data_IF_192318205584
#
_entry.id   IF_192318205584
#
_cell.length_a   1.000
_cell.length_b   1.000
_cell.length_c   1.000
_cell.angle_alpha   90.00
_cell.angle_beta   90.00
_cell.angle_gamma   90.00
#
_symmetry.space_group_name_H-M   'P 1'
#
loop_
_entity.id
_entity.type
_entity.pdbx_description
1 polymer ?
#
# COMPACT_ATOMS: atom_id res chain seq x y z
N UNK A 1 11.42 9.37 0.22
CA UNK A 1 10.22 9.85 0.85
C UNK A 1 10.52 9.60 2.12
N UNK A 2 9.22 10.33 2.83
CA UNK A 2 8.77 9.32 4.16
C UNK A 2 7.66 8.69 3.97
N UNK A 3 7.72 7.48 4.40
CA UNK A 3 6.69 6.19 4.66
C UNK A 3 5.45 6.78 5.49
N UNK A 4 4.18 6.98 5.11
CA UNK A 4 3.19 7.19 5.61
C UNK A 4 2.42 5.99 5.92
N UNK A 5 2.09 5.41 7.58
CA UNK A 5 1.44 4.39 7.85
C UNK A 5 -0.23 5.09 8.17
N UNK A 6 -1.37 4.95 7.12
CA UNK A 6 -2.19 5.34 6.64
C UNK A 6 -3.64 4.92 7.88
N UNK A 7 -3.68 4.19 8.44
CA UNK A 7 -4.33 4.23 9.55
C UNK A 7 -5.49 5.12 9.52
N UNK A 8 -5.03 6.20 10.37
CA UNK A 8 -6.15 6.82 10.31
C UNK A 8 -6.99 7.51 9.30
N UNK A 9 -6.12 7.97 8.13
CA UNK A 9 -7.06 7.90 6.76
C UNK A 9 -7.91 6.91 6.25
N UNK A 10 -7.42 6.13 6.66
CA UNK A 10 -8.71 4.85 6.32
C UNK A 10 -9.50 4.80 7.03
N UNK A 11 -9.38 5.25 8.18
CA UNK A 11 -10.68 4.92 9.35
C UNK A 11 -11.31 5.77 9.06
N UNK A 12 -10.90 7.26 8.33
CA UNK A 12 -11.76 8.39 8.64
C UNK A 12 -12.80 8.20 6.96
N UNK A 13 -12.08 7.21 6.30
CA UNK A 13 -12.82 7.17 5.19
C UNK A 13 -13.69 5.67 5.02
N UNK A 14 -13.30 5.09 6.09
CA UNK A 14 -14.76 3.93 6.44
C UNK A 14 -15.82 4.80 7.10
N UNK A 15 -15.78 5.76 7.99
CA UNK A 15 -16.76 6.80 8.61
C UNK A 15 -17.32 7.25 7.99
N UNK A 16 -16.50 7.89 6.56
CA UNK A 16 -17.76 8.56 5.71
C UNK A 16 -18.60 7.38 4.56
N UNK A 17 -18.63 6.22 5.11
CA UNK A 17 -19.33 5.43 3.74
C UNK A 17 -18.34 4.41 3.21
N UNK A 18 -17.22 4.44 3.20
CA UNK A 18 -16.33 3.51 2.40
C UNK A 18 -16.34 2.58 2.69
N UNK A 19 -16.20 1.41 1.95
CA UNK A 19 -15.88 -0.13 2.09
C UNK A 19 -14.44 0.23 2.18
N UNK A 20 -13.52 -0.07 2.64
CA UNK A 20 -12.19 -0.21 2.81
C UNK A 20 -11.89 -1.48 3.13
N UNK A 21 -10.61 -2.21 2.54
CA UNK A 21 -9.94 -3.04 2.75
C UNK A 21 -8.17 -2.85 2.70
N UNK A 22 -7.79 -3.15 3.71
CA UNK A 22 -6.00 -3.06 3.48
C UNK A 22 -5.73 -4.56 3.36
N UNK A 23 -4.88 -4.72 2.61
CA UNK A 23 -4.06 -6.11 2.30
C UNK A 23 -2.59 -6.12 2.19
N UNK A 24 -2.13 -6.78 2.89
CA UNK A 24 -0.56 -6.45 3.51
C UNK A 24 -0.09 -7.65 4.10
N UNK A 25 1.03 -8.03 3.64
CA UNK A 25 1.74 -9.06 4.76
C UNK A 25 2.19 -8.74 6.15
N UNK A 26 1.84 -7.77 6.67
CA UNK A 26 2.03 -7.47 7.84
C UNK A 26 0.77 -7.82 9.01
N UNK A 27 1.24 -8.27 10.40
CA UNK A 27 0.05 -8.93 11.19
C UNK A 27 0.11 -7.98 11.88
N UNK A 28 -1.08 -6.61 11.83
CA UNK A 28 -0.93 -5.38 12.93
C UNK A 28 -1.27 -5.94 14.03
N UNK A 29 -2.33 -6.96 14.62
CA UNK A 29 -1.86 -7.48 15.92
C UNK A 29 -0.36 -7.73 16.72
N UNK A 30 -0.07 -8.83 15.81
CA UNK A 30 1.76 -8.80 16.31
C UNK A 30 2.17 -7.73 16.62
N UNK A 31 2.06 -6.56 15.28
CA UNK A 31 2.85 -5.14 15.22
C UNK A 31 2.37 -4.68 16.78
N UNK A 32 0.95 -4.41 17.16
CA UNK A 32 0.74 -4.00 18.26
C UNK A 32 1.76 -4.81 19.29
N UNK A 33 1.45 -5.99 19.36
CA UNK A 33 1.50 -7.18 21.10
C UNK A 33 3.60 -6.83 21.03
N UNK A 34 3.99 -6.94 19.64
CA UNK A 34 5.47 -7.04 19.59
C UNK A 34 6.27 -5.56 19.44
N UNK A 35 5.88 -4.32 18.85
CA UNK A 35 6.15 -3.51 18.46
C UNK A 35 6.65 -3.33 17.00
N UNK A 36 7.14 -2.00 16.59
CA UNK A 36 8.12 -2.10 15.68
C UNK A 36 8.96 -2.97 14.91
N UNK A 37 9.71 -3.45 15.85
CA UNK A 37 10.98 -4.41 16.00
C UNK A 37 10.01 -5.73 15.29
N UNK A 38 9.18 -6.11 14.94
CA UNK A 38 8.30 -6.87 14.53
C UNK A 38 8.36 -7.12 13.16
N UNK A 39 8.78 -5.18 12.30
CA UNK A 39 8.80 -5.61 10.86
C UNK A 39 9.90 -6.49 10.37
N UNK A 40 11.39 -6.46 11.05
CA UNK A 40 11.92 -7.08 10.84
C UNK A 40 11.78 -8.37 10.50
N UNK A 41 10.96 -9.49 11.28
CA UNK A 41 10.63 -10.76 10.71
C UNK A 41 9.39 -10.68 9.55
N UNK A 42 8.50 -9.57 9.54
CA UNK A 42 7.30 -9.31 8.81
C UNK A 42 7.55 -8.71 6.88
N UNK A 43 8.73 -7.60 7.07
CA UNK A 43 9.01 -6.63 6.23
C UNK A 43 10.25 -7.37 5.69
N UNK A 44 11.13 -8.13 6.24
CA UNK A 44 12.39 -8.22 6.19
C UNK A 44 12.97 -6.84 6.12
N UNK A 45 14.65 -7.14 6.42
CA UNK A 45 15.27 -6.16 7.02
C UNK A 45 15.77 -4.74 6.48
N UNK A 46 15.35 -4.57 4.81
CA UNK A 46 15.87 -3.25 4.10
C UNK A 46 14.69 -2.32 4.28
N UNK A 47 13.21 -3.36 4.40
CA UNK A 47 11.94 -2.44 4.41
C UNK A 47 11.34 -2.11 5.46
N UNK A 48 11.80 -3.18 7.03
CA UNK A 48 11.51 -3.11 8.43
C UNK A 48 13.01 -1.92 8.76
N UNK A 49 13.81 -1.35 7.82
CA UNK A 49 15.02 -0.12 8.71
C UNK A 49 14.41 1.12 8.01
N UNK A 50 13.87 1.34 6.73
CA UNK A 50 13.21 2.23 6.08
C UNK A 50 11.94 2.26 6.79
N UNK A 51 10.84 1.80 7.67
CA UNK A 51 9.71 1.86 8.41
C UNK A 51 10.52 2.56 9.47
N UNK A 52 11.58 2.15 9.90
CA UNK A 52 11.63 2.38 11.41
C UNK A 52 12.47 3.66 11.33
N UNK A 53 12.95 4.26 10.55
CA UNK A 53 14.15 5.47 10.43
C UNK A 53 13.41 6.38 9.93
N UNK A 54 11.87 6.08 8.96
CA UNK A 54 11.77 7.32 7.92
C UNK A 54 10.17 6.98 7.79
N UNK A 55 9.65 6.80 8.74
CA UNK A 55 7.79 6.50 8.89
C UNK A 55 7.19 7.38 10.12
N UNK A 56 5.88 7.12 9.69
CA UNK A 56 5.27 7.47 11.22
C UNK A 56 4.84 6.42 11.79
N UNK A 57 5.52 4.97 11.99
CA UNK A 57 5.01 4.15 12.94
C UNK A 57 4.79 4.08 14.09
N UNK A 58 5.94 4.68 14.97
CA UNK A 58 5.85 4.62 16.36
C UNK A 58 4.88 5.34 16.86
N UNK A 59 4.32 6.47 15.72
CA UNK A 59 2.81 7.74 16.45
C UNK A 59 1.63 7.04 16.16
N UNK A 60 1.40 6.15 15.45
CA UNK A 60 0.20 5.24 14.76
C UNK A 60 0.07 3.59 15.67
N UNK A 61 1.09 3.31 15.99
CA UNK A 61 0.75 2.12 17.27
C UNK A 61 -0.12 2.16 17.80
N UNK A 62 -0.39 3.10 18.87
CA UNK A 62 -2.09 3.41 19.45
C UNK A 62 -3.30 2.88 18.47
N UNK A 63 -3.35 3.58 17.50
CA UNK A 63 -4.56 3.27 16.46
C UNK A 63 -4.40 2.12 16.02
N UNK A 64 -4.10 0.53 15.97
CA UNK A 64 -3.94 -0.55 15.54
C UNK A 64 -5.51 -0.98 16.09
N UNK A 65 -5.60 -1.02 17.68
CA UNK A 65 -6.80 -1.76 18.18
C UNK A 65 -8.10 -1.51 17.14
N UNK A 66 -7.99 -0.06 17.25
CA UNK A 66 -9.19 0.91 17.11
C UNK A 66 -9.25 0.14 15.30
N UNK A 67 -8.51 0.54 15.05
CA UNK A 67 -8.08 0.55 13.20
C UNK A 67 -8.40 -1.05 13.05
N UNK A 68 -8.08 -2.20 13.94
CA UNK A 68 -8.57 -3.49 13.21
C UNK A 68 -10.24 -3.93 13.37
N UNK A 69 -10.63 -2.87 14.34
CA UNK A 69 -12.32 -2.83 14.53
C UNK A 69 -12.98 -2.38 13.03
N UNK A 70 -12.24 -1.37 12.37
CA UNK A 70 -13.21 -0.12 11.61
C UNK A 70 -12.59 -0.87 10.41
N UNK A 71 -11.39 -0.93 9.63
CA UNK A 71 -10.91 -1.25 8.93
C UNK A 71 -10.55 -2.85 8.25
N UNK A 72 -11.18 -3.45 7.28
CA UNK A 72 -10.37 -4.90 7.23
C UNK A 72 -9.55 -5.24 6.61
N UNK A 73 -8.80 -5.34 7.40
CA UNK A 73 -7.59 -5.58 7.30
C UNK A 73 -7.18 -7.48 6.80
N UNK A 74 -6.12 -8.10 6.33
CA UNK A 74 -5.78 -9.17 5.15
C UNK A 74 -4.06 -9.23 5.41
N UNK A 75 -3.89 -10.27 6.17
CA UNK A 75 -2.68 -10.50 6.70
C UNK A 75 -2.37 -11.50 5.32
N UNK A 76 -1.96 -10.98 3.91
CA UNK A 76 -1.24 -11.29 2.79
C UNK A 76 -0.94 -10.71 2.48
N UNK A 77 -0.29 -11.17 0.98
CA UNK A 77 0.16 -10.16 -0.60
C UNK A 77 -0.98 -10.65 -1.08
N UNK A 78 -1.65 -8.85 -1.38
CA UNK A 78 -2.39 -9.54 -3.24
C UNK A 78 -1.56 -10.10 -4.55
N UNK A 79 -2.79 -10.49 -5.00
CA UNK A 79 -1.88 -10.49 -6.81
C UNK A 79 -2.34 -9.39 -7.82
N UNK A 80 -1.51 -9.14 -8.30
CA UNK A 80 -2.19 -8.24 -9.79
C UNK A 80 -3.61 -8.57 -10.66
N UNK A 81 -3.67 -9.90 -10.39
CA UNK A 81 -5.41 -10.06 -10.98
C UNK A 81 -6.08 -9.94 -10.40
N UNK A 82 -5.99 -9.88 -8.82
CA UNK A 82 -6.73 -9.53 -7.48
C UNK A 82 -7.04 -7.62 -7.86
N UNK A 83 -5.78 -7.25 -7.70
CA UNK A 83 -5.64 -5.57 -8.09
C UNK A 83 -6.66 -5.48 -9.05
N UNK A 84 -6.48 -6.07 -10.14
CA UNK A 84 -7.62 -6.35 -11.46
C UNK A 84 -8.66 -6.57 -11.59
N UNK A 85 -9.07 -7.18 -10.61
CA UNK A 85 -10.61 -7.86 -10.39
C UNK A 85 -11.33 -6.42 -9.83
N UNK A 86 -10.51 -5.99 -8.90
CA UNK A 86 -10.94 -4.80 -7.54
C UNK A 86 -11.29 -3.51 -9.04
N UNK A 87 -10.24 -3.19 -9.65
CA UNK A 87 -10.45 -2.17 -11.00
C UNK A 87 -11.90 -2.52 -11.62
N UNK A 88 -11.54 -3.51 -12.07
CA UNK A 88 -12.57 -4.55 -12.88
C UNK A 88 -14.31 -4.25 -12.35
N UNK A 89 -14.22 -3.95 -11.00
CA UNK A 89 -15.73 -4.10 -10.19
C UNK A 89 -15.97 -2.52 -9.88
N UNK A 90 -15.31 -1.80 -10.31
CA UNK A 90 -15.38 -0.16 -10.01
C UNK A 90 -14.60 0.25 -8.58
N UNK A 91 -13.58 -0.55 -8.01
CA UNK A 91 -13.11 0.12 -7.06
C UNK A 91 -12.10 0.66 -6.91
N UNK A 92 -11.38 1.48 -6.33
CA UNK A 92 -10.06 2.17 -6.62
C UNK A 92 -9.26 1.47 -5.69
N UNK A 93 -7.91 1.30 -5.81
CA UNK A 93 -6.51 0.77 -5.79
C UNK A 93 -5.56 1.59 -4.97
N UNK A 94 -5.27 1.73 -3.97
CA UNK A 94 -4.23 1.92 -3.21
C UNK A 94 -2.95 0.77 -3.39
N UNK A 95 -1.70 1.13 -4.09
CA UNK A 95 -0.24 0.20 -3.55
C UNK A 95 0.69 0.79 -3.56
N UNK A 96 1.65 0.14 -2.50
CA UNK A 96 2.73 0.61 -2.49
C UNK A 96 3.67 -0.24 -3.21
N UNK A 97 4.82 0.74 -3.88
CA UNK A 97 5.42 0.35 -4.83
C UNK A 97 6.94 0.62 -4.37
N UNK A 98 7.92 -0.18 -5.30
CA UNK A 98 9.46 1.04 -5.44
C UNK A 98 9.46 1.96 -6.52
N UNK A 99 9.09 2.77 -5.83
CA UNK A 99 9.80 4.11 -7.09
C UNK A 99 10.93 4.24 -7.49
N UNK A 100 11.82 3.90 -6.92
CA UNK A 100 13.14 3.83 -7.85
C UNK A 100 12.87 2.94 -9.89
N UNK A 101 12.61 1.87 -9.14
CA UNK A 101 11.93 1.16 -10.68
C UNK A 101 11.33 1.49 -11.15
N UNK A 102 9.84 2.28 -10.88
CA UNK A 102 8.78 2.93 -11.21
C UNK A 102 9.37 4.24 -12.31
N UNK A 103 10.59 4.94 -11.73
CA UNK A 103 11.17 5.63 -12.23
C UNK A 103 12.46 5.35 -12.90
N UNK A 104 12.87 4.00 -13.47
CA UNK A 104 14.54 3.55 -14.27
C UNK A 104 15.49 4.16 -13.47
N UNK A 105 15.27 3.60 -12.15
CA UNK A 105 16.50 3.79 -10.89
C UNK A 105 16.50 3.46 -10.64
N UNK A 106 18.23 3.34 -10.23
CA UNK A 106 18.93 2.61 -9.21
C UNK A 106 18.15 2.31 -7.46
N UNK A 107 17.91 1.43 -6.82
CA UNK A 107 17.95 1.17 -5.33
C UNK A 107 16.30 0.77 -4.68
N UNK A 108 16.00 1.58 -3.52
CA UNK A 108 14.94 1.31 -3.24
C UNK A 108 14.05 2.24 -2.75
N UNK A 109 13.38 2.88 -2.77
CA UNK A 109 12.24 4.06 -2.11
C UNK A 109 10.98 3.65 -2.30
N UNK A 110 10.05 3.78 -1.25
CA UNK A 110 8.83 2.87 -0.77
C UNK A 110 7.87 4.41 -1.17
N UNK A 111 6.72 3.97 -2.63
CA UNK A 111 5.69 4.82 -2.80
C UNK A 111 4.47 4.34 -2.72
N UNK A 112 2.97 5.39 -2.45
CA UNK A 112 1.96 5.24 -2.97
C UNK A 112 1.46 5.77 -3.75
N UNK A 113 0.87 4.78 -4.84
CA UNK A 113 0.26 5.18 -5.94
C UNK A 113 -1.29 4.84 -5.82
N UNK A 114 -2.58 5.27 -6.48
CA UNK A 114 -3.83 4.95 -6.98
C UNK A 114 -3.70 4.91 -7.97
N UNK A 115 -4.48 3.48 -8.36
CA UNK A 115 -4.86 2.89 -9.47
C UNK A 115 -6.33 3.24 -9.35
N UNK A 116 -6.62 3.45 -10.88
CA UNK A 116 -7.99 3.86 -10.82
C UNK A 116 -8.61 2.86 -12.61
N UNK A 117 -7.80 2.50 -13.14
CA UNK A 117 -8.11 2.06 -14.72
C UNK A 117 -7.00 0.89 -14.26
N UNK A 118 -7.78 -0.35 -15.58
CA UNK A 118 -6.79 -0.85 -16.38
C UNK A 118 -6.91 -1.01 -17.83
N UNK A 119 -6.22 -0.41 -18.96
CA UNK A 119 -7.08 -0.46 -19.99
C UNK A 119 -6.45 -2.55 -20.90
N UNK A 120 -6.25 -3.40 -20.28
CA UNK A 120 -5.63 -4.59 -20.94
C UNK A 120 -4.26 -4.66 -20.93
N UNK A 121 -3.35 -3.71 -20.65
CA UNK A 121 -1.88 -3.57 -21.04
C UNK A 121 -1.63 -2.87 -19.51
N UNK A 122 -2.00 -1.73 -19.36
CA UNK A 122 -1.88 -0.73 -18.38
C UNK A 122 -2.40 -0.14 -17.70
N UNK A 123 -1.67 -0.46 -15.95
CA UNK A 123 -2.36 0.07 -15.08
C UNK A 123 -2.80 2.21 -15.21
N UNK A 124 -3.49 2.37 -15.03
CA UNK A 124 -3.67 3.88 -15.17
C UNK A 124 -3.49 4.65 -13.28
N UNK A 125 -2.53 5.37 -12.86
CA UNK A 125 -2.12 5.81 -11.75
C UNK A 125 -2.36 7.27 -11.60
N UNK A 126 -2.79 7.61 -10.58
CA UNK A 126 -2.38 9.13 -9.82
C UNK A 126 -0.76 8.47 -9.22
N UNK A 127 0.21 9.19 -9.45
CA UNK A 127 1.18 9.22 -9.12
C UNK A 127 1.90 10.87 -8.26
N UNK A 128 1.47 10.52 -6.75
CA UNK A 128 1.48 11.72 -5.85
C UNK A 128 2.96 12.26 -6.08
N UNK A 129 3.87 11.56 -6.30
CA UNK A 129 5.49 12.06 -6.26
C UNK A 129 5.59 13.43 -6.51
N UNK A 130 6.89 14.25 -6.32
CA UNK A 130 7.36 15.19 -6.63
C UNK A 130 8.08 15.16 -8.22
N UNK A 131 7.58 16.19 -9.00
CA UNK A 131 6.62 16.47 -9.41
C UNK A 131 5.52 15.37 -9.72
N UNK A 132 3.86 15.73 -9.23
CA UNK A 132 2.86 14.86 -9.71
C UNK A 132 2.62 14.53 -11.02
N UNK A 133 2.18 13.45 -10.88
CA UNK A 133 1.90 12.86 -12.59
C UNK A 133 0.69 12.06 -12.42
N UNK A 134 -0.45 12.74 -12.92
CA UNK A 134 -2.01 12.48 -13.68
C UNK A 134 -2.02 11.31 -14.48
N UNK A 135 -2.60 10.31 -14.14
CA UNK A 135 -3.05 9.47 -14.99
C UNK A 135 -1.85 8.75 -16.01
N UNK A 136 -0.76 8.60 -14.93
CA UNK A 136 0.51 8.17 -15.67
C UNK A 136 -0.28 6.37 -15.98
N UNK A 137 0.34 5.99 -17.37
CA UNK A 137 0.42 5.15 -17.49
C UNK A 137 1.69 3.98 -17.20
N UNK A 138 1.54 2.98 -16.64
CA UNK A 138 2.94 2.03 -16.09
C UNK A 138 2.58 0.33 -16.73
N UNK A 139 2.97 -0.10 -17.54
CA UNK A 139 3.08 -1.74 -18.34
C UNK A 139 2.65 -3.08 -17.06
N UNK A 140 2.01 -3.35 -17.15
CA UNK A 140 1.78 -4.79 -16.12
C UNK A 140 2.89 -5.30 -15.74
N UNK A 141 3.80 -5.66 -16.90
CA UNK A 141 5.34 -6.08 -16.63
C UNK A 141 6.22 -4.82 -15.33
N UNK A 142 6.47 -3.72 -16.19
CA UNK A 142 6.81 -2.41 -14.94
C UNK A 142 6.26 -2.35 -13.81
N UNK A 143 4.46 -2.80 -13.29
CA UNK A 143 4.22 -2.42 -12.16
C UNK A 143 4.53 -3.64 -11.56
N UNK A 144 4.79 -5.08 -12.23
CA UNK A 144 5.12 -6.10 -11.61
C UNK A 144 5.99 -6.28 -11.03
N UNK A 145 7.23 -5.60 -11.73
CA UNK A 145 8.70 -5.33 -11.13
C UNK A 145 8.76 -4.39 -9.96
N UNK A 146 8.12 -2.94 -10.16
CA UNK A 146 8.29 -2.34 -8.93
C UNK A 146 6.93 -2.55 -7.84
N UNK A 147 5.69 -3.52 -8.26
CA UNK A 147 5.29 -4.02 -6.71
C UNK A 147 5.95 -5.36 -6.03
N UNK A 148 6.39 -6.00 -6.85
CA UNK A 148 6.96 -7.64 -6.59
C UNK A 148 8.05 -7.58 -6.14
N UNK A 149 9.08 -5.92 -6.40
CA UNK A 149 10.60 -5.90 -5.75
C UNK A 149 10.84 -6.72 -4.58
N UNK A 150 11.84 -7.96 -4.27
CA UNK A 150 12.26 -7.76 -2.92
C UNK A 150 12.22 -6.75 -1.95
N UNK A 151 11.33 -6.46 -0.97
CA UNK A 151 11.54 -5.85 0.05
C UNK A 151 10.55 -4.92 -0.14
N UNK A 152 9.32 -4.70 -1.31
CA UNK A 152 8.22 -3.81 -1.53
C UNK A 152 7.31 -4.80 -0.20
N UNK A 153 6.64 -4.02 0.87
CA UNK A 153 5.62 -4.47 1.40
C UNK A 153 4.37 -5.30 0.42
N UNK A 154 3.88 -4.87 -0.41
CA UNK A 154 3.39 -5.14 -1.74
C UNK A 154 1.53 -4.78 -0.46
N UNK A 155 1.49 -3.86 -0.11
CA UNK A 155 0.85 -3.21 0.64
C UNK A 155 -0.22 -2.90 -0.45
N UNK A 156 -1.87 -3.13 -0.25
CA UNK A 156 -2.78 -2.70 -1.22
C UNK A 156 -4.23 -2.23 -0.44
N UNK A 157 -4.49 -1.30 -0.55
CA UNK A 157 -5.72 -0.65 -0.25
C UNK A 157 -6.86 -0.43 -1.03
N UNK A 158 -8.09 -0.99 -0.81
CA UNK A 158 -9.09 -1.10 -1.75
C UNK A 158 -10.05 0.23 -0.77
N UNK A 159 -10.83 0.71 -1.80
CA UNK A 159 -11.89 1.79 -2.05
C UNK A 159 -12.61 1.56 -3.18
N UNK A 160 -14.13 1.10 -2.04
CA UNK A 160 -15.44 0.94 -2.90
C UNK A 160 -16.36 1.98 -1.85
N UNK A 161 -17.16 2.10 -3.00
CA UNK A 161 -18.56 2.63 -2.22
C UNK A 161 -19.57 1.38 -2.33
N UNK A 162 -20.28 2.28 -1.58
CA UNK A 162 -21.87 0.75 -1.16
C UNK A 162 -22.89 1.79 -2.27
N UNK A 163 -22.53 1.84 -3.77
CA UNK A 163 -23.47 1.69 -4.42
C UNK A 163 -24.42 0.29 -5.05
#
# INVERSE_FOLDING_TARGET
>A
GKATWTFIGEMEFVKKGLDVINIEPVDYQKLYEKGPEYLKEAAGKQTAKYYLEKSNIASVLSCIPEYLKTVKHETRRASLEEIIGFLKRGALVGAEVNSRILNQKEGFDLHFVLLYDFDGKNFIVHDPGFPPIKSRKVDIKEFNQCFNFEGANGEVVVFKTNL
#
